data_IF_573051917070
#
_entry.id   IF_573051917070
#
_cell.length_a   1.000
_cell.length_b   1.000
_cell.length_c   1.000
_cell.angle_alpha   90.00
_cell.angle_beta   90.00
_cell.angle_gamma   90.00
#
_symmetry.space_group_name_H-M   'P 1'
#
loop_
_entity.id
_entity.type
_entity.pdbx_description
1 polymer ?
#
# COMPACT_ATOMS: atom_id res chain seq x y z
N UNK A 1 -38.53 -9.48 33.02
CA UNK A 1 -37.56 -8.60 33.28
C UNK A 1 -36.52 -9.25 32.84
N UNK A 2 -36.12 -10.08 33.19
CA UNK A 2 -34.81 -10.69 32.87
C UNK A 2 -34.91 -11.63 31.39
N UNK A 3 -36.12 -11.86 30.92
CA UNK A 3 -36.06 -12.78 29.94
C UNK A 3 -36.36 -11.74 28.41
N UNK A 4 -37.02 -10.65 28.92
CA UNK A 4 -37.31 -10.04 27.87
C UNK A 4 -36.05 -8.82 27.43
N UNK A 5 -35.21 -9.07 28.45
CA UNK A 5 -33.95 -8.12 28.07
C UNK A 5 -32.49 -9.04 27.37
N UNK A 6 -33.16 -10.37 28.10
CA UNK A 6 -32.41 -10.88 27.46
C UNK A 6 -32.65 -11.53 25.62
N UNK A 7 -33.60 -11.49 25.05
CA UNK A 7 -34.59 -11.90 23.98
C UNK A 7 -34.20 -10.15 22.90
N UNK A 8 -33.63 -9.29 23.98
CA UNK A 8 -33.38 -7.94 22.97
C UNK A 8 -32.07 -7.79 22.63
N UNK A 9 -31.56 -8.63 23.84
CA UNK A 9 -29.94 -8.96 23.58
C UNK A 9 -29.52 -9.74 22.17
N UNK A 10 -30.37 -10.44 22.35
CA UNK A 10 -30.37 -11.95 21.04
C UNK A 10 -30.66 -11.35 20.05
N UNK A 11 -31.29 -10.23 19.59
CA UNK A 11 -32.02 -9.37 18.36
C UNK A 11 -30.37 -8.35 18.30
N UNK A 12 -29.94 -7.65 19.25
CA UNK A 12 -29.14 -6.75 18.90
C UNK A 12 -27.26 -7.92 18.09
N UNK A 13 -27.43 -8.58 18.50
CA UNK A 13 -26.29 -9.91 18.65
C UNK A 13 -26.72 -10.12 17.02
N UNK A 14 -27.83 -10.68 16.76
CA UNK A 14 -28.35 -10.57 15.29
C UNK A 14 -28.21 -9.52 14.61
N UNK A 15 -28.55 -8.60 14.44
CA UNK A 15 -27.74 -7.09 13.66
C UNK A 15 -26.43 -7.05 13.88
N UNK A 16 -25.55 -7.16 14.73
CA UNK A 16 -24.34 -6.89 14.65
C UNK A 16 -23.28 -7.64 14.21
N UNK A 17 -23.71 -9.63 13.86
CA UNK A 17 -23.97 -10.58 13.02
C UNK A 17 -23.98 -10.34 11.54
N UNK A 18 -25.23 -9.45 11.32
CA UNK A 18 -25.65 -9.07 10.22
C UNK A 18 -24.38 -7.88 9.70
N UNK A 19 -24.51 -7.12 10.92
CA UNK A 19 -23.47 -5.71 10.39
C UNK A 19 -21.72 -6.23 10.37
N UNK A 20 -21.63 -7.29 10.75
CA UNK A 20 -20.00 -7.92 10.50
C UNK A 20 -20.14 -8.89 9.10
N UNK A 21 -21.22 -9.31 8.75
CA UNK A 21 -20.93 -9.79 7.25
C UNK A 21 -21.12 -8.45 6.37
N UNK A 22 -22.10 -7.56 6.51
CA UNK A 22 -21.79 -6.46 5.67
C UNK A 22 -20.62 -5.33 5.45
N UNK A 23 -19.91 -5.60 6.40
CA UNK A 23 -18.08 -5.26 6.75
C UNK A 23 -17.32 -6.33 5.75
N UNK A 24 -17.47 -7.22 6.12
CA UNK A 24 -16.64 -8.52 5.39
C UNK A 24 -17.08 -8.24 3.80
N UNK A 25 -18.44 -8.13 3.23
CA UNK A 25 -18.77 -7.61 1.88
C UNK A 25 -17.74 -6.88 1.41
N UNK A 26 -18.30 -5.42 2.23
CA UNK A 26 -17.38 -4.37 1.59
C UNK A 26 -15.86 -4.44 1.74
N UNK A 27 -14.79 -4.74 2.25
CA UNK A 27 -14.19 -5.07 2.48
C UNK A 27 -13.39 -6.23 0.89
N UNK A 28 -14.66 -7.09 0.35
CA UNK A 28 -14.46 -7.92 -0.70
C UNK A 28 -14.53 -7.26 -1.93
N UNK A 29 -15.35 -6.08 -1.96
CA UNK A 29 -15.65 -5.33 -2.94
C UNK A 29 -14.54 -4.28 -3.04
N UNK A 30 -14.25 -3.58 -2.04
CA UNK A 30 -12.72 -2.59 -2.18
C UNK A 30 -11.69 -3.46 -3.13
N UNK A 31 -11.56 -4.63 -2.68
CA UNK A 31 -10.66 -5.51 -2.90
C UNK A 31 -10.75 -5.82 -4.50
N UNK A 32 -11.67 -5.78 -4.84
CA UNK A 32 -12.21 -6.02 -6.64
C UNK A 32 -11.84 -4.70 -7.47
N UNK A 33 -12.56 -3.30 -6.78
CA UNK A 33 -12.19 -2.13 -7.24
C UNK A 33 -10.95 -2.13 -7.09
N UNK A 34 -10.09 -2.56 -6.28
CA UNK A 34 -8.34 -2.36 -6.10
C UNK A 34 -7.84 -3.18 -7.16
N UNK A 35 -8.31 -4.33 -7.70
CA UNK A 35 -7.98 -5.06 -8.95
C UNK A 35 -7.95 -4.25 -10.41
N UNK A 36 -9.41 -3.90 -10.16
CA UNK A 36 -9.49 -2.78 -11.11
C UNK A 36 -9.31 -1.86 -11.72
N UNK A 37 -8.95 -1.09 -10.35
CA UNK A 37 -7.94 0.39 -10.88
C UNK A 37 -6.90 -0.13 -11.41
N UNK A 38 -5.83 -0.97 -10.36
CA UNK A 38 -4.48 -1.59 -11.17
C UNK A 38 -4.16 -2.34 -12.03
N UNK A 39 -5.19 -2.70 -12.92
CA UNK A 39 -5.36 -2.71 -14.15
C UNK A 39 -5.43 -1.71 -15.32
N UNK A 40 -6.25 -0.79 -14.98
CA UNK A 40 -5.95 0.83 -15.49
C UNK A 40 -5.40 1.79 -15.29
N UNK A 41 -4.35 1.67 -13.80
CA UNK A 41 -3.62 2.97 -13.65
C UNK A 41 -4.17 4.27 -13.10
N UNK A 42 -5.26 3.55 -12.66
CA UNK A 42 -6.43 5.11 -11.70
C UNK A 42 -5.81 5.42 -10.40
N UNK A 43 -6.05 6.32 -10.05
CA UNK A 43 -5.76 6.81 -9.02
C UNK A 43 -6.70 6.26 -7.83
N UNK A 44 -5.86 5.75 -6.80
CA UNK A 44 -6.79 4.85 -5.51
C UNK A 44 -7.45 5.96 -4.71
N UNK A 45 -6.93 6.82 -4.70
CA UNK A 45 -7.71 8.13 -3.84
C UNK A 45 -8.86 9.43 -5.05
N UNK A 46 -9.79 9.58 -4.63
CA UNK A 46 -10.67 10.65 -5.29
C UNK A 46 -11.40 11.33 -4.09
N UNK A 47 -10.94 12.08 -3.55
CA UNK A 47 -11.62 13.12 -2.54
C UNK A 47 -12.93 13.73 -2.70
N UNK A 48 -13.31 13.95 -3.39
CA UNK A 48 -14.35 14.59 -4.29
C UNK A 48 -15.71 13.02 -4.27
N UNK A 49 -15.37 12.12 -4.61
CA UNK A 49 -15.98 10.69 -4.64
C UNK A 49 -16.58 10.35 -3.64
N UNK A 50 -15.56 10.50 -2.31
CA UNK A 50 -15.96 10.50 -1.03
C UNK A 50 -16.87 11.48 0.39
N UNK A 51 -16.24 12.24 -0.16
CA UNK A 51 -17.21 13.91 0.11
C UNK A 51 -18.77 13.24 -0.75
N UNK A 52 -19.16 12.89 -1.73
CA UNK A 52 -20.22 12.88 -2.52
C UNK A 52 -20.78 12.13 -1.68
N UNK A 53 -20.30 10.74 -1.56
CA UNK A 53 -21.07 9.54 -0.97
C UNK A 53 -21.38 9.94 0.74
N UNK A 54 -20.42 10.38 1.49
CA UNK A 54 -20.81 10.79 2.99
C UNK A 54 -21.80 11.20 2.74
N UNK A 55 -21.96 12.57 1.95
CA UNK A 55 -23.02 13.18 2.13
C UNK A 55 -24.56 12.84 1.92
N UNK A 56 -24.53 11.85 0.76
CA UNK A 56 -25.88 11.17 0.68
C UNK A 56 -26.06 10.17 1.63
N UNK A 57 -25.07 9.17 2.58
CA UNK A 57 -25.37 8.54 2.75
C UNK A 57 -25.72 9.02 4.71
N UNK A 58 -25.48 10.41 4.57
CA UNK A 58 -25.99 11.44 5.71
C UNK A 58 -27.25 11.84 5.92
N UNK A 59 -27.43 11.56 4.52
CA UNK A 59 -29.29 12.09 3.66
C UNK A 59 -29.97 11.22 4.31
N UNK A 60 -29.72 9.75 3.71
CA UNK A 60 -30.03 8.88 4.35
C UNK A 60 -30.53 8.44 5.64
N UNK A 61 -29.09 8.41 6.45
CA UNK A 61 -29.35 8.43 7.73
C UNK A 61 -30.84 8.96 8.84
N UNK A 62 -30.52 10.14 8.28
CA UNK A 62 -31.20 11.04 8.68
C UNK A 62 -32.62 10.84 8.41
N UNK A 63 -33.20 10.18 7.41
CA UNK A 63 -34.47 10.24 7.09
C UNK A 63 -34.53 8.95 7.58
N UNK A 64 -33.99 7.91 8.32
CA UNK A 64 -33.83 6.79 8.86
C UNK A 64 -34.39 6.58 10.16
N UNK A 65 -34.00 8.22 10.86
CA UNK A 65 -34.01 8.57 12.28
C UNK A 65 -32.67 7.78 13.15
N UNK A 66 -31.68 8.03 12.15
CA UNK A 66 -30.17 7.36 12.45
C UNK A 66 -29.31 9.13 12.44
N UNK A 67 -28.51 9.47 13.61
CA UNK A 67 -27.68 10.39 13.40
C UNK A 67 -26.68 10.17 12.22
N UNK A 68 -26.63 11.66 11.88
CA UNK A 68 -25.84 11.61 10.37
C UNK A 68 -24.35 11.39 10.71
N UNK A 69 -23.94 12.20 11.77
CA UNK A 69 -22.00 12.08 12.44
C UNK A 69 -22.02 10.32 12.51
N UNK A 70 -23.43 9.58 13.29
CA UNK A 70 -22.58 8.22 13.45
C UNK A 70 -22.37 7.68 12.37
N UNK A 71 -22.90 7.72 11.49
CA UNK A 71 -22.66 6.72 9.76
C UNK A 71 -21.62 7.63 9.50
N UNK A 72 -21.18 8.63 9.24
CA UNK A 72 -20.28 9.10 9.29
C UNK A 72 -18.85 8.97 9.42
N UNK A 73 -18.83 8.47 10.91
CA UNK A 73 -17.72 8.04 11.90
C UNK A 73 -17.51 6.83 11.19
N UNK A 74 -18.72 6.04 11.27
CA UNK A 74 -18.39 4.90 10.82
C UNK A 74 -17.98 4.36 9.26
N UNK A 75 -18.74 5.03 8.58
CA UNK A 75 -17.47 4.82 6.63
C UNK A 75 -16.67 5.32 6.92
N UNK A 76 -16.40 6.86 7.25
CA UNK A 76 -14.74 6.58 7.41
C UNK A 76 -13.87 5.97 8.48
N UNK A 77 -14.21 5.32 9.42
CA UNK A 77 -13.50 4.03 9.94
C UNK A 77 -13.38 3.21 8.89
N UNK A 78 -14.33 2.65 8.56
CA UNK A 78 -14.46 1.45 7.45
C UNK A 78 -13.38 1.74 6.10
N UNK A 79 -13.44 2.98 5.84
CA UNK A 79 -12.68 3.84 4.53
C UNK A 79 -11.06 3.66 4.85
N UNK A 80 -10.61 3.83 6.01
CA UNK A 80 -9.57 3.92 6.49
C UNK A 80 -9.10 2.61 6.48
N UNK A 81 -9.50 2.03 7.16
CA UNK A 81 -8.84 0.00 7.22
C UNK A 81 -8.58 -0.18 5.54
N UNK A 82 -10.06 -0.15 4.68
CA UNK A 82 -9.43 0.06 3.62
C UNK A 82 -8.38 0.10 2.68
N UNK A 83 -7.39 1.20 2.76
CA UNK A 83 -6.60 1.84 2.76
C UNK A 83 -5.12 1.29 3.23
N UNK A 84 -5.44 0.93 4.19
CA UNK A 84 -4.17 -0.12 5.41
C UNK A 84 -4.20 -1.15 4.04
N UNK A 85 -5.58 -2.22 3.88
CA UNK A 85 -5.17 -3.68 3.29
C UNK A 85 -4.96 -3.30 1.80
N UNK A 86 -5.35 -2.52 1.13
CA UNK A 86 -4.96 -2.02 -0.30
C UNK A 86 -3.13 -1.98 0.26
N UNK A 87 -2.68 -0.92 0.46
CA UNK A 87 -1.26 -1.00 0.31
C UNK A 87 -0.36 -1.90 0.84
N UNK A 88 -0.70 -3.19 1.16
CA UNK A 88 -0.20 -4.45 1.34
C UNK A 88 -0.53 -5.47 0.25
N UNK A 89 -1.52 -5.38 -0.79
CA UNK A 89 -1.43 -5.97 -1.99
C UNK A 89 -1.29 -5.27 -3.48
N UNK A 90 -0.09 -3.64 -2.75
CA UNK A 90 -0.29 -2.78 -4.17
C UNK A 90 1.10 -3.35 -4.81
N UNK A 91 1.90 -4.09 -4.77
CA UNK A 91 3.11 -4.10 -5.73
C UNK A 91 2.60 -5.00 -7.09
N UNK A 92 2.49 -4.73 -7.73
CA UNK A 92 2.17 -5.63 -9.49
C UNK A 92 3.77 -5.89 -9.78
N UNK A 93 4.73 -6.63 -10.13
CA UNK A 93 5.91 -6.57 -11.08
C UNK A 93 5.49 -6.07 -12.40
N UNK A 94 5.80 -5.10 -12.82
CA UNK A 94 5.60 -4.56 -14.04
C UNK A 94 6.92 -5.31 -15.15
N UNK A 95 7.57 -5.41 -14.85
CA UNK A 95 9.34 -6.29 -15.68
C UNK A 95 9.25 -7.81 -14.84
N UNK A 96 8.53 -8.81 -15.01
CA UNK A 96 9.15 -10.19 -14.31
C UNK A 96 10.84 -10.57 -14.37
N UNK A 97 10.79 -10.67 -15.62
CA UNK A 97 12.40 -10.53 -16.35
C UNK A 97 13.47 -9.55 -15.86
N UNK A 98 12.99 -8.64 -14.77
CA UNK A 98 14.03 -7.69 -14.49
C UNK A 98 15.01 -8.63 -13.85
N UNK A 99 16.50 -8.54 -14.09
CA UNK A 99 17.60 -8.82 -12.99
C UNK A 99 17.59 -8.17 -12.03
N UNK A 100 18.21 -8.93 -11.15
CA UNK A 100 17.93 -8.28 -9.58
C UNK A 100 18.43 -6.29 -9.55
N UNK A 101 17.44 -5.79 -8.59
CA UNK A 101 17.98 -4.65 -8.16
C UNK A 101 18.29 -4.29 -7.25
N UNK A 102 19.76 -3.58 -7.15
CA UNK A 102 20.43 -3.08 -6.29
C UNK A 102 19.75 -2.07 -5.62
N UNK A 103 19.98 -1.65 -4.12
CA UNK A 103 19.93 -0.73 -3.68
C UNK A 103 21.21 -0.02 -3.02
N UNK A 104 21.56 1.00 -3.04
CA UNK A 104 22.88 1.40 -2.40
C UNK A 104 22.06 2.55 -1.13
N UNK A 105 22.42 1.74 0.17
CA UNK A 105 22.06 2.43 1.08
C UNK A 105 20.52 1.96 1.57
N UNK A 106 20.38 0.59 1.40
CA UNK A 106 19.10 -0.11 1.50
C UNK A 106 18.71 -0.23 3.46
N UNK A 107 19.93 0.07 4.40
CA UNK A 107 20.12 0.08 6.04
C UNK A 107 19.20 1.17 6.19
N UNK A 108 18.72 2.74 5.47
CA UNK A 108 18.07 3.58 5.68
C UNK A 108 16.73 3.57 5.49
N UNK A 109 16.31 4.53 6.06
CA UNK A 109 14.63 4.87 6.31
C UNK A 109 14.56 4.62 4.88
N UNK A 110 14.42 5.12 3.94
CA UNK A 110 14.05 5.08 2.31
C UNK A 110 14.62 3.68 1.61
N UNK A 111 15.73 3.65 1.81
CA UNK A 111 16.36 2.00 1.44
C UNK A 111 15.51 0.54 2.18
N UNK A 112 14.70 0.74 3.28
CA UNK A 112 14.16 -0.59 3.95
C UNK A 112 13.04 -0.49 3.13
N UNK A 113 12.10 1.42 2.83
CA UNK A 113 11.11 1.43 2.02
C UNK A 113 11.05 0.60 0.69
N UNK A 114 12.01 0.90 0.15
CA UNK A 114 12.57 0.65 -1.69
C UNK A 114 12.50 -1.00 -1.74
N UNK A 115 13.17 -1.38 -0.45
CA UNK A 115 13.59 -3.00 -0.72
C UNK A 115 12.00 -3.69 -0.19
N UNK A 116 11.51 -3.41 0.41
CA UNK A 116 9.65 -4.00 1.11
C UNK A 116 9.08 -3.86 -0.27
N UNK A 117 8.79 -2.47 -0.91
CA UNK A 117 7.72 -2.46 -1.84
C UNK A 117 8.50 -3.34 -3.51
N UNK A 118 9.89 -3.16 -3.31
CA UNK A 118 10.34 -4.38 -4.37
C UNK A 118 10.05 -5.95 -4.08
N UNK A 119 10.27 -6.33 -3.03
CA UNK A 119 10.44 -7.71 -2.72
C UNK A 119 8.98 -7.78 -2.66
N UNK A 120 7.75 -7.24 -2.27
CA UNK A 120 6.54 -7.66 -2.26
C UNK A 120 5.83 -7.24 -3.47
N UNK A 121 6.69 -6.56 -4.34
CA UNK A 121 6.72 -6.73 -6.42
C UNK A 121 7.33 -7.98 -6.63
N UNK A 122 7.34 -9.11 -5.57
CA UNK A 122 8.29 -10.13 -6.24
C UNK A 122 9.59 -9.74 -7.02
N UNK A 123 10.28 -8.85 -7.00
CA UNK A 123 11.54 -8.46 -6.98
C UNK A 123 13.18 -9.17 -6.74
N UNK A 124 13.57 -9.72 -6.88
CA UNK A 124 15.13 -9.47 -6.41
C UNK A 124 15.66 -8.55 -5.82
N UNK A 125 16.01 -8.10 -4.79
CA UNK A 125 16.77 -7.13 -3.91
C UNK A 125 17.95 -7.45 -3.59
N UNK A 126 18.91 -6.96 -4.02
CA UNK A 126 20.59 -6.58 -3.42
C UNK A 126 20.99 -5.58 -2.85
N UNK A 127 21.21 -5.79 -1.46
CA UNK A 127 21.50 -4.32 -0.49
C UNK A 127 23.03 -4.12 -0.72
N UNK A 128 22.90 -3.14 -0.85
CA UNK A 128 25.04 -2.43 -0.94
C UNK A 128 25.02 -1.11 0.53
N UNK A 129 25.49 -1.66 1.47
CA UNK A 129 25.70 -0.40 2.37
C UNK A 129 27.33 0.01 2.27
N UNK A 130 28.07 0.60 3.26
CA UNK A 130 28.71 1.01 3.27
C UNK A 130 30.26 0.36 3.73
N UNK A 131 29.87 -1.05 4.10
CA UNK A 131 30.80 -1.98 4.47
C UNK A 131 30.91 -3.01 3.45
N UNK A 132 30.16 -2.99 2.19
CA UNK A 132 29.90 -3.58 1.18
C UNK A 132 30.89 -3.41 -0.36
N UNK A 133 31.64 -2.15 -0.08
CA UNK A 133 32.05 -0.92 -1.17
C UNK A 133 33.27 -2.10 -1.74
N UNK A 134 33.83 -2.96 -1.23
CA UNK A 134 35.16 -3.52 -1.41
C UNK A 134 34.51 -5.15 -2.45
N UNK A 135 32.84 -5.39 -2.27
CA UNK A 135 32.17 -6.14 -3.12
C UNK A 135 31.43 -5.57 -4.19
N UNK A 136 31.04 -4.16 -4.56
CA UNK A 136 30.44 -3.17 -4.76
C UNK A 136 30.64 -4.13 -6.54
N UNK A 137 31.30 -4.37 -7.36
CA UNK A 137 31.62 -4.67 -8.33
C UNK A 137 30.80 -5.76 -9.08
N UNK A 138 31.18 -6.90 -7.62
CA UNK A 138 30.21 -8.17 -7.62
C UNK A 138 28.40 -7.80 -7.53
N UNK A 139 28.50 -7.32 -6.70
CA UNK A 139 26.76 -6.84 -6.62
C UNK A 139 26.47 -5.93 -7.27
N UNK A 140 26.86 -5.30 -8.03
CA UNK A 140 26.10 -4.48 -9.00
C UNK A 140 26.34 -5.15 -10.75
N UNK A 141 27.45 -6.12 -10.75
CA UNK A 141 28.09 -6.61 -12.19
C UNK A 141 26.51 -7.31 -13.03
N UNK A 142 25.57 -7.72 -12.21
CA UNK A 142 24.39 -8.18 -13.29
C UNK A 142 23.26 -7.55 -12.80
N UNK A 143 23.13 -6.62 -12.09
CA UNK A 143 22.17 -5.50 -11.49
C UNK A 143 20.89 -5.15 -12.74
N UNK A 144 20.08 -5.65 -12.58
CA UNK A 144 18.85 -4.77 -13.93
C UNK A 144 18.21 -3.29 -13.53
N UNK A 145 18.37 -3.30 -12.44
CA UNK A 145 18.56 -1.16 -12.31
C UNK A 145 19.20 -1.30 -10.44
N UNK A 146 19.36 0.01 -10.58
CA UNK A 146 20.62 0.23 -9.14
C UNK A 146 19.50 1.73 -8.69
N UNK A 147 18.72 1.59 -7.36
CA UNK A 147 18.34 2.44 -6.65
C UNK A 147 19.36 3.27 -5.80
N UNK A 148 20.38 4.22 -5.45
CA UNK A 148 20.70 5.16 -5.00
C UNK A 148 19.77 5.79 -3.91
N UNK A 149 20.08 5.24 -2.49
CA UNK A 149 19.27 6.02 -1.32
C UNK A 149 19.98 5.92 -0.18
N UNK A 150 20.92 7.37 -0.76
CA UNK A 150 21.49 7.75 0.52
C UNK A 150 21.56 9.28 0.65
N UNK A 151 22.08 9.73 1.34
CA UNK A 151 21.99 11.56 1.69
C UNK A 151 22.31 12.33 0.28
N UNK A 152 22.28 13.54 0.60
CA UNK A 152 21.77 14.35 -0.59
C UNK A 152 23.59 14.45 -1.14
N UNK A 153 24.54 14.53 -0.16
CA UNK A 153 25.72 15.26 -0.05
C UNK A 153 27.03 14.38 0.12
N UNK A 154 26.30 13.10 -0.21
CA UNK A 154 27.38 12.05 -0.60
C UNK A 154 27.00 11.04 -2.02
N UNK A 155 25.58 11.69 -2.44
CA UNK A 155 24.94 11.19 -3.98
C UNK A 155 25.59 10.92 -5.08
N UNK A 156 26.73 11.77 -4.90
CA UNK A 156 27.50 12.10 -6.61
C UNK A 156 28.55 10.82 -6.15
N UNK A 157 29.26 11.12 -5.58
CA UNK A 157 30.28 10.70 -4.64
C UNK A 157 30.30 8.17 -4.84
N UNK A 158 28.29 8.64 -4.03
CA UNK A 158 28.14 6.87 -4.78
C UNK A 158 28.00 6.45 -5.36
N UNK A 159 27.78 7.30 -6.63
CA UNK A 159 27.20 6.99 -7.79
C UNK A 159 28.99 6.86 -9.23
N UNK A 160 29.39 7.70 -8.08
CA UNK A 160 30.67 7.54 -9.57
C UNK A 160 30.94 6.39 -8.62
N UNK A 161 31.35 5.76 -7.53
CA UNK A 161 31.84 4.73 -6.98
C UNK A 161 30.99 3.22 -7.77
N UNK A 162 29.74 3.37 -7.37
CA UNK A 162 28.65 2.52 -8.11
C UNK A 162 28.65 2.39 -9.52
N UNK A 163 28.93 3.13 -10.23
CA UNK A 163 29.23 2.98 -11.39
C UNK A 163 30.18 1.45 -11.94
N UNK A 164 29.78 0.74 -12.92
CA UNK A 164 30.98 0.03 -13.33
C UNK A 164 31.47 0.48 -14.41
N UNK A 165 33.04 0.53 -14.15
CA UNK A 165 33.99 0.79 -15.22
C UNK A 165 34.01 0.50 -16.08
N UNK A 166 32.78 0.44 -17.57
CA UNK A 166 32.76 0.23 -18.70
C UNK A 166 32.17 1.26 -18.81
N UNK A 167 32.24 2.28 -19.98
CA UNK A 167 32.00 3.05 -20.61
C UNK A 167 30.47 2.99 -21.40
N UNK A 168 30.19 4.66 -21.47
CA UNK A 168 28.92 5.16 -21.98
C UNK A 168 29.65 4.69 -23.41
N UNK A 169 28.40 3.19 -23.24
CA UNK A 169 27.99 3.12 -24.93
C UNK A 169 27.50 4.38 -25.34
N UNK A 170 27.98 5.70 -25.69
CA UNK A 170 27.61 6.51 -26.77
C UNK A 170 26.74 5.98 -28.06
N UNK A 171 25.49 5.93 -28.19
CA UNK A 171 25.00 6.06 -29.55
C UNK A 171 24.85 7.31 -30.31
#
# INVERSE_FOLDING_TARGET
>A
MVAELTALRDQIDEVDKALLSLLAKRLELVAEVGEVKSQYGLPIYVPERESAMLASRRKEAAALGVPPDLIEDVLRRVMRESYSSENDKGFKTLQPNLRPVVIVGGGGQMGRLFEKMLTLSGYQVRILEKNDWARAADIVADAGMVIVSVPIHTTVETIAAAAPSGGLHSG
#
